data_IF_110398555147
#
_entry.id   IF_110398555147
#
_cell.length_a   1.000
_cell.length_b   1.000
_cell.length_c   1.000
_cell.angle_alpha   90.00
_cell.angle_beta   90.00
_cell.angle_gamma   90.00
#
_symmetry.space_group_name_H-M   'P 1'
#
loop_
_entity.id
_entity.type
_entity.pdbx_description
1 polymer ?
#
# COMPACT_ATOMS: atom_id res chain seq x y z
N UNK A 1 5.32 2.96 -1.55
CA UNK A 1 6.02 3.69 -3.20
C UNK A 1 4.77 3.90 -3.96
N UNK A 2 3.57 3.16 -3.73
CA UNK A 2 2.24 3.18 -5.12
C UNK A 2 1.73 4.79 -3.86
N UNK A 3 1.52 5.19 -2.31
CA UNK A 3 1.06 5.94 -2.13
C UNK A 3 1.89 7.55 -3.01
N UNK A 4 3.08 7.30 -2.65
CA UNK A 4 3.83 8.53 -3.47
C UNK A 4 3.28 8.65 -4.49
N UNK A 5 3.46 7.75 -5.73
CA UNK A 5 3.11 8.01 -7.07
C UNK A 5 1.65 8.19 -7.08
N UNK A 6 0.84 8.03 -5.97
CA UNK A 6 -0.49 8.14 -6.86
C UNK A 6 -0.55 9.54 -6.16
N UNK A 7 -0.29 10.32 -5.25
CA UNK A 7 -0.06 11.65 -4.73
C UNK A 7 0.51 12.35 -5.87
N UNK A 8 1.69 12.05 -6.69
CA UNK A 8 2.17 12.65 -7.35
C UNK A 8 1.62 13.20 -8.78
N UNK A 9 0.62 11.47 -8.69
CA UNK A 9 -0.14 11.73 -10.17
C UNK A 9 -1.24 12.89 -10.32
N UNK A 10 -1.99 12.73 -9.18
CA UNK A 10 -2.96 13.78 -8.64
C UNK A 10 -2.58 14.99 -8.92
N UNK A 11 -1.38 15.40 -8.13
CA UNK A 11 -0.88 16.27 -8.19
C UNK A 11 -0.37 16.77 -9.96
N UNK A 12 0.23 15.93 -10.75
CA UNK A 12 0.58 16.28 -11.93
C UNK A 12 -1.38 16.83 -12.68
N UNK A 13 -1.96 15.76 -12.71
CA UNK A 13 -3.29 16.38 -13.17
C UNK A 13 -3.59 17.25 -12.81
N UNK A 14 -3.64 18.28 -11.48
CA UNK A 14 -4.20 19.31 -11.29
C UNK A 14 -3.23 20.67 -11.89
N UNK A 15 -2.17 20.53 -11.86
CA UNK A 15 -1.35 21.08 -12.46
C UNK A 15 -1.46 21.44 -14.00
N UNK A 16 -1.88 20.54 -14.78
CA UNK A 16 -2.55 20.16 -16.29
C UNK A 16 -3.51 20.45 -16.48
N UNK A 17 -4.77 20.09 -15.19
CA UNK A 17 -6.15 20.86 -15.62
C UNK A 17 -6.36 22.34 -15.62
N UNK A 18 -5.61 23.13 -14.41
CA UNK A 18 -5.90 24.43 -14.09
C UNK A 18 -4.87 25.52 -15.49
N UNK A 19 -4.45 24.74 -16.15
CA UNK A 19 -3.85 25.46 -17.16
C UNK A 19 -4.52 25.06 -18.52
N UNK A 20 -5.87 24.17 -18.66
CA UNK A 20 -6.01 23.56 -19.47
C UNK A 20 -7.83 24.86 -19.67
N UNK A 21 -8.14 24.85 -18.15
CA UNK A 21 -9.19 25.12 -17.64
C UNK A 21 -9.15 26.90 -18.32
N UNK A 22 -7.44 27.49 -17.92
CA UNK A 22 -7.70 28.81 -17.86
C UNK A 22 -7.95 28.99 -19.54
N UNK A 23 -7.30 28.20 -20.48
CA UNK A 23 -7.66 28.29 -22.02
C UNK A 23 -9.01 28.10 -22.89
N UNK A 24 -9.64 27.28 -21.99
CA UNK A 24 -11.02 26.67 -22.19
C UNK A 24 -12.02 27.75 -21.94
N UNK A 25 -11.73 28.25 -20.72
CA UNK A 25 -12.42 29.23 -19.78
C UNK A 25 -14.25 28.08 -19.07
N UNK A 26 -13.69 26.93 -19.34
CA UNK A 26 -15.15 26.72 -18.07
C UNK A 26 -14.25 25.69 -17.27
N UNK A 27 -14.97 24.95 -16.10
CA UNK A 27 -14.21 24.18 -14.74
C UNK A 27 -14.48 23.20 -15.03
N UNK A 28 -13.88 22.13 -15.21
CA UNK A 28 -14.52 20.59 -15.60
C UNK A 28 -13.55 20.11 -14.56
N UNK A 29 -12.41 20.34 -14.29
CA UNK A 29 -11.44 19.88 -13.02
C UNK A 29 -11.85 19.22 -12.05
N UNK A 30 -13.11 19.71 -11.13
CA UNK A 30 -13.34 19.24 -10.04
C UNK A 30 -14.28 17.56 -10.31
N UNK A 31 -15.12 17.58 -11.10
CA UNK A 31 -15.66 16.68 -11.88
C UNK A 31 -14.58 15.40 -11.82
N UNK A 32 -13.91 15.69 -12.62
CA UNK A 32 -12.69 14.93 -13.42
C UNK A 32 -12.10 13.77 -11.93
N UNK A 33 -11.66 14.94 -11.36
CA UNK A 33 -10.69 14.47 -10.03
C UNK A 33 -11.60 13.79 -9.30
N UNK A 34 -12.96 14.14 -8.80
CA UNK A 34 -14.05 12.95 -8.35
C UNK A 34 -14.21 11.99 -8.59
N UNK A 35 -14.52 11.76 -9.83
CA UNK A 35 -14.30 10.18 -10.49
C UNK A 35 -12.61 9.25 -10.60
N UNK A 36 -12.17 10.63 -10.81
CA UNK A 36 -11.06 9.37 -10.05
C UNK A 36 -10.28 9.06 -9.09
N UNK A 37 -10.98 9.73 -8.24
CA UNK A 37 -10.43 9.12 -6.63
C UNK A 37 -11.65 8.22 -6.51
N UNK A 38 -12.75 7.96 -6.57
CA UNK A 38 -13.56 7.13 -6.77
C UNK A 38 -13.44 5.75 -7.61
N UNK A 39 -12.52 6.32 -8.56
CA UNK A 39 -12.62 4.93 -9.18
C UNK A 39 -11.13 4.05 -8.71
N UNK A 40 -9.89 5.11 -7.81
CA UNK A 40 -9.26 4.27 -7.31
C UNK A 40 -9.42 4.19 -6.00
N UNK A 41 -10.08 4.87 -5.16
CA UNK A 41 -10.37 4.36 -4.10
C UNK A 41 -10.20 3.33 -3.93
N UNK A 42 -10.67 1.78 -4.04
CA UNK A 42 -10.81 0.40 -3.36
C UNK A 42 -9.42 -0.30 -4.20
N UNK A 43 -8.65 0.22 -4.73
CA UNK A 43 -7.25 -0.32 -4.96
C UNK A 43 -6.42 0.65 -4.37
N UNK A 44 -6.71 1.77 -3.63
CA UNK A 44 -5.78 2.52 -2.87
C UNK A 44 -5.74 2.27 -1.30
N UNK A 45 -7.23 1.98 -1.11
CA UNK A 45 -7.47 1.51 0.29
C UNK A 45 -6.95 -0.22 0.26
N UNK A 46 -6.79 -1.33 -1.05
CA UNK A 46 -6.49 -2.50 -0.46
C UNK A 46 -4.85 -2.31 -0.56
N UNK A 47 -3.92 -1.57 -1.39
CA UNK A 47 -2.85 -1.95 -1.15
C UNK A 47 -1.89 -1.45 -0.13
N UNK A 48 -3.16 -0.42 0.54
CA UNK A 48 -2.85 0.24 1.87
C UNK A 48 -2.89 -0.66 2.98
N UNK A 49 -3.96 -1.67 2.93
CA UNK A 49 -4.21 -2.52 3.98
C UNK A 49 -3.50 -3.84 3.75
N UNK A 50 -2.80 -4.12 2.69
CA UNK A 50 -1.99 -4.85 2.44
C UNK A 50 -0.65 -4.42 3.25
N UNK A 51 -0.32 -3.56 2.77
CA UNK A 51 0.99 -3.09 3.48
C UNK A 51 0.82 -3.02 5.22
N UNK A 52 -0.43 -2.26 5.71
CA UNK A 52 -0.02 -2.56 7.36
C UNK A 52 -0.30 -4.36 7.54
N UNK A 53 -0.78 -5.29 6.56
CA UNK A 53 -0.63 -6.60 6.95
C UNK A 53 1.17 -7.27 6.71
N UNK A 54 1.54 -6.92 6.04
CA UNK A 54 3.18 -6.99 5.43
C UNK A 54 3.98 -6.56 6.69
N UNK A 55 3.37 -5.32 7.40
CA UNK A 55 3.73 -5.05 8.91
C UNK A 55 3.43 -5.84 10.36
N UNK A 56 2.90 -6.73 10.24
CA UNK A 56 1.99 -7.20 11.12
C UNK A 56 0.74 -6.56 11.86
N UNK A 57 0.54 -5.59 11.19
CA UNK A 57 -0.63 -4.67 12.58
C UNK A 57 -1.88 -5.09 10.99
N UNK A 58 -3.13 -4.99 11.72
CA UNK A 58 -4.37 -5.12 10.98
C UNK A 58 -5.42 -4.34 9.93
N UNK A 59 -5.80 -4.72 9.14
CA UNK A 59 -5.93 -3.42 8.28
C UNK A 59 -7.17 -2.43 9.19
N UNK A 60 -7.54 -2.75 10.32
CA UNK A 60 -8.06 -1.68 10.87
C UNK A 60 -7.22 -0.53 11.83
N UNK A 61 -6.07 -0.88 11.57
CA UNK A 61 -5.25 0.45 11.68
C UNK A 61 -5.01 1.39 10.83
N UNK A 62 -5.55 1.26 9.65
CA UNK A 62 -5.97 2.42 9.02
C UNK A 62 -7.23 3.61 9.28
N UNK A 63 -7.99 3.21 10.13
CA UNK A 63 -8.67 4.05 10.71
C UNK A 63 -7.90 5.35 11.72
N UNK A 64 -6.70 4.62 12.05
CA UNK A 64 -5.68 5.57 13.00
C UNK A 64 -5.61 6.81 11.95
N UNK A 65 -5.18 6.84 10.76
CA UNK A 65 -5.07 7.93 10.19
C UNK A 65 -6.51 9.07 9.79
N UNK A 66 -7.75 8.56 10.68
CA UNK A 66 -8.56 9.73 10.81
C UNK A 66 -8.34 10.69 12.20
N UNK A 67 -7.41 9.76 13.33
CA UNK A 67 -6.96 10.87 14.52
C UNK A 67 -5.85 11.84 13.73
N UNK A 68 -6.75 13.36 13.40
CA UNK A 68 -5.35 14.23 13.25
C UNK A 68 -4.37 14.26 13.44
N UNK A 69 -3.03 14.82 13.14
CA UNK A 69 -1.65 14.52 13.48
C UNK A 69 -1.51 13.81 13.72
N UNK A 70 -1.83 12.75 14.77
CA UNK A 70 -0.96 11.95 15.61
C UNK A 70 -1.04 10.53 14.95
N UNK A 71 -2.45 10.35 14.01
CA UNK A 71 -2.53 9.03 13.33
C UNK A 71 -1.71 9.48 11.48
N UNK A 72 -1.64 10.46 11.35
CA UNK A 72 -0.94 11.01 10.08
C UNK A 72 0.94 10.10 10.31
N UNK A 73 1.43 10.88 11.57
CA UNK A 73 2.47 10.98 11.69
C UNK A 73 3.15 9.36 12.31
N UNK A 74 2.07 8.71 12.57
CA UNK A 74 2.16 7.35 13.26
C UNK A 74 2.38 6.34 11.63
N UNK A 75 1.23 6.52 10.54
CA UNK A 75 1.04 6.29 9.00
C UNK A 75 1.93 6.51 8.72
N UNK A 76 2.84 7.24 8.89
CA UNK A 76 4.32 7.63 7.97
C UNK A 76 5.26 7.28 8.00
N UNK A 77 5.37 7.05 9.09
CA UNK A 77 6.46 6.36 10.06
C UNK A 77 6.65 4.83 9.90
N UNK A 78 5.28 4.40 9.89
CA UNK A 78 5.47 2.50 9.37
C UNK A 78 5.30 2.61 7.65
N UNK A 79 4.95 3.75 7.09
CA UNK A 79 5.19 3.94 5.82
C UNK A 79 6.80 3.85 5.05
N UNK A 80 7.34 4.66 5.72
CA UNK A 80 9.01 4.59 5.83
C UNK A 80 9.95 3.18 7.02
N UNK A 81 9.08 2.47 7.47
CA UNK A 81 9.80 1.72 8.19
C UNK A 81 9.75 0.23 7.29
N UNK A 82 10.68 -0.51 7.32
CA UNK A 82 10.83 -2.26 6.80
C UNK A 82 9.57 -3.00 7.24
N UNK A 83 9.23 -4.01 6.57
CA UNK A 83 8.40 -5.11 6.86
C UNK A 83 8.98 -5.50 8.05
N UNK A 84 7.97 -6.41 9.03
CA UNK A 84 8.35 -7.43 10.14
C UNK A 84 9.26 -8.48 9.54
N UNK A 85 10.55 -8.74 10.10
CA UNK A 85 11.65 -9.38 9.29
C UNK A 85 11.22 -11.06 9.87
N UNK A 86 10.92 -12.17 9.42
CA UNK A 86 10.63 -13.11 9.82
C UNK A 86 9.23 -14.14 9.59
N UNK A 87 8.69 -14.81 9.99
CA UNK A 87 7.19 -14.87 9.93
C UNK A 87 5.89 -14.45 10.85
N UNK A 88 5.18 -13.91 9.89
CA UNK A 88 4.14 -12.85 10.67
C UNK A 88 2.68 -13.70 10.93
N UNK A 89 2.08 -13.78 11.59
CA UNK A 89 0.36 -13.75 11.45
C UNK A 89 -0.45 -13.74 10.43
N UNK A 90 0.19 -13.56 9.65
CA UNK A 90 -0.23 -13.28 7.76
C UNK A 90 0.07 -14.25 6.53
N UNK A 91 1.22 -15.00 7.53
CA UNK A 91 2.02 -15.60 6.89
C UNK A 91 3.91 -16.17 7.11
N UNK A 92 4.49 -17.33 6.20
CA UNK A 92 5.69 -17.49 6.75
C UNK A 92 6.54 -16.33 5.84
N UNK A 93 7.78 -16.11 6.21
CA UNK A 93 8.24 -14.94 5.27
C UNK A 93 9.18 -15.65 3.80
N UNK A 94 8.42 -15.29 3.10
CA UNK A 94 9.45 -16.29 1.70
C UNK A 94 10.96 -15.79 1.27
N UNK A 95 11.43 -15.12 2.00
CA UNK A 95 12.75 -14.62 2.26
C UNK A 95 13.34 -15.05 3.51
N UNK A 96 12.86 -16.18 4.39
CA UNK A 96 13.67 -17.12 5.36
C UNK A 96 14.86 -17.65 4.19
N UNK A 97 15.97 -18.36 4.67
CA UNK A 97 16.47 -19.01 4.56
C UNK A 97 16.68 -20.74 4.78
N UNK A 98 15.46 -20.52 5.93
CA UNK A 98 14.98 -22.18 6.46
C UNK A 98 13.16 -22.11 6.07
N UNK A 99 12.88 -21.80 5.19
CA UNK A 99 12.03 -22.07 3.91
C UNK A 99 12.29 -23.26 3.10
N UNK A 100 13.44 -23.71 2.91
CA UNK A 100 13.91 -24.82 2.31
C UNK A 100 13.29 -26.04 2.84
N UNK A 101 12.57 -26.23 3.64
CA UNK A 101 12.78 -27.53 4.76
C UNK A 101 11.63 -28.73 3.83
N UNK A 102 10.19 -28.07 3.07
CA UNK A 102 9.36 -28.73 2.54
C UNK A 102 9.98 -29.02 1.28
N UNK A 103 11.04 -28.30 0.39
CA UNK A 103 11.46 -28.62 -0.86
C UNK A 103 12.82 -29.39 -0.61
N UNK A 104 13.46 -29.31 0.34
CA UNK A 104 15.13 -30.05 0.44
C UNK A 104 14.34 -31.15 1.09
N UNK A 105 13.16 -31.74 1.39
CA UNK A 105 12.63 -32.75 1.77
C UNK A 105 11.82 -33.70 0.25
N UNK A 106 12.06 -33.32 -0.44
CA UNK A 106 11.47 -33.95 -1.61
C UNK A 106 12.56 -34.56 -2.64
N UNK A 107 12.64 -35.59 -2.70
CA UNK A 107 13.64 -36.77 -3.09
C UNK A 107 14.36 -37.34 -2.02
N UNK A 108 14.29 -37.01 -0.56
CA UNK A 108 15.28 -37.86 0.18
C UNK A 108 14.71 -39.03 0.46
N UNK A 109 15.26 -40.23 0.78
CA UNK A 109 14.82 -41.61 0.63
C UNK A 109 14.18 -41.67 2.29
N UNK A 110 13.45 -42.68 1.76
CA UNK A 110 12.21 -42.43 3.62
C UNK A 110 13.43 -43.43 4.74
N UNK A 111 14.25 -43.38 4.23
CA UNK A 111 15.42 -44.61 5.31
C UNK A 111 15.84 -43.98 6.67
N UNK A 112 14.92 -42.81 7.21
CA UNK A 112 15.67 -42.61 8.59
C UNK A 112 14.47 -42.02 9.44
N UNK A 113 13.47 -43.10 9.36
CA UNK A 113 12.36 -43.28 10.61
C UNK A 113 12.58 -44.00 11.61
#
# INVERSE_FOLDING_TARGET
MYTLFWILTIFAINIVATILEDFVSYEWSPMVIGVFLLATLIPWLAVNVRRLHDQGKSGGYFFINFIPIVGRIWYLVLMCTNGEYGPNKYGPDPKSPDNNDEIDDIGKPLLDQ
#
